data_IF_948994470285
#
_entry.id   IF_948994470285
#
_cell.length_a   1.000
_cell.length_b   1.000
_cell.length_c   1.000
_cell.angle_alpha   90.00
_cell.angle_beta   90.00
_cell.angle_gamma   90.00
#
_symmetry.space_group_name_H-M   'P 1'
#
loop_
_entity.id
_entity.type
_entity.pdbx_description
1 polymer ?
#
# COMPACT_ATOMS: atom_id res chain seq x y z
N UNK A 1 -17.03 9.79 16.34
CA UNK A 1 -16.30 11.13 16.01
C UNK A 1 -17.04 11.58 14.76
N UNK A 2 -17.15 12.83 14.54
CA UNK A 2 -18.42 13.82 14.39
C UNK A 2 -18.06 13.96 12.38
N UNK A 3 -19.10 13.37 12.10
CA UNK A 3 -18.90 12.94 10.27
C UNK A 3 -18.84 14.26 9.63
N UNK A 4 -18.86 15.47 10.62
CA UNK A 4 -18.76 16.85 9.80
C UNK A 4 -17.41 17.28 9.20
N UNK A 5 -16.45 16.97 10.16
CA UNK A 5 -14.83 16.85 10.13
C UNK A 5 -14.25 16.50 8.98
N UNK A 6 -14.85 15.04 8.74
CA UNK A 6 -14.06 14.47 7.05
C UNK A 6 -14.46 14.65 6.12
N UNK A 7 -16.01 15.26 6.12
CA UNK A 7 -16.88 16.41 5.23
C UNK A 7 -15.64 17.50 4.52
N UNK A 8 -14.86 18.27 5.74
CA UNK A 8 -14.66 19.39 5.29
C UNK A 8 -13.25 19.33 5.22
N UNK A 9 -12.58 18.33 5.41
CA UNK A 9 -11.25 17.48 4.77
C UNK A 9 -11.42 16.93 3.25
N UNK A 10 -12.03 16.37 2.83
CA UNK A 10 -12.41 15.67 1.75
C UNK A 10 -12.19 16.25 0.49
N UNK A 11 -13.12 17.82 0.86
CA UNK A 11 -13.17 19.22 0.10
C UNK A 11 -11.76 19.27 -0.19
N UNK A 12 -10.45 19.93 0.70
CA UNK A 12 -9.73 19.90 0.73
C UNK A 12 -8.74 19.61 -0.17
N UNK A 13 -8.75 17.88 -0.88
CA UNK A 13 -7.96 17.53 -0.73
C UNK A 13 -8.09 17.41 -2.24
N UNK A 14 -9.73 17.99 -3.51
CA UNK A 14 -9.54 17.75 -4.42
C UNK A 14 -8.78 19.04 -4.98
N UNK A 15 -8.27 20.06 -4.57
CA UNK A 15 -7.60 21.45 -4.70
C UNK A 15 -5.54 20.48 -4.67
N UNK A 16 -5.28 19.38 -4.54
CA UNK A 16 -4.46 18.68 -4.61
C UNK A 16 -4.36 18.07 -6.34
N UNK A 17 -5.45 17.92 -6.85
CA UNK A 17 -5.43 17.06 -8.04
C UNK A 17 -5.66 18.34 -9.38
N UNK A 18 -5.18 19.07 -9.32
CA UNK A 18 -4.94 20.47 -10.35
C UNK A 18 -3.21 20.84 -10.54
N UNK A 19 -2.55 20.03 -10.94
CA UNK A 19 -0.96 20.23 -11.93
C UNK A 19 -1.39 19.41 -13.11
N UNK A 20 -1.39 20.89 -14.22
CA UNK A 20 -2.25 20.27 -15.59
C UNK A 20 -0.90 20.12 -15.90
N UNK A 21 0.09 19.03 -16.54
CA UNK A 21 0.56 18.53 -17.31
C UNK A 21 0.50 18.30 -19.26
N UNK A 22 1.12 19.15 -19.85
CA UNK A 22 0.44 19.23 -21.32
C UNK A 22 1.60 18.08 -21.77
N UNK A 23 1.22 17.48 -22.22
CA UNK A 23 2.42 15.98 -23.17
C UNK A 23 2.67 16.77 -24.57
N UNK A 24 3.97 16.94 -24.93
CA UNK A 24 4.10 17.05 -26.17
C UNK A 24 5.16 15.77 -26.76
N UNK A 25 4.97 15.04 -27.64
CA UNK A 25 5.16 13.67 -28.42
C UNK A 25 6.25 13.93 -28.97
N UNK A 26 7.16 12.76 -28.87
CA UNK A 26 8.07 12.34 -29.54
C UNK A 26 8.62 10.84 -29.39
N UNK A 27 8.48 10.38 -30.33
CA UNK A 27 8.71 8.60 -30.28
C UNK A 27 9.93 8.43 -31.10
N UNK A 28 11.00 7.51 -31.03
CA UNK A 28 11.07 7.05 -32.15
C UNK A 28 10.71 5.43 -32.38
N UNK A 29 9.94 4.94 -33.81
CA UNK A 29 10.04 3.54 -34.23
C UNK A 29 11.15 2.89 -34.33
N UNK A 30 11.92 1.65 -33.52
CA UNK A 30 12.50 0.76 -34.00
C UNK A 30 11.87 -0.65 -34.95
N UNK A 31 12.14 -0.81 -36.10
CA UNK A 31 11.83 -1.79 -36.79
C UNK A 31 13.15 -2.73 -37.12
N UNK A 32 12.69 -4.38 -36.71
CA UNK A 32 13.96 -5.45 -36.92
C UNK A 32 14.09 -5.53 -38.86
N UNK A 33 15.23 -5.19 -39.08
CA UNK A 33 15.98 -6.07 -40.42
C UNK A 33 16.91 -6.74 -40.44
N UNK A 34 16.91 -8.18 -40.81
CA UNK A 34 18.04 -8.98 -41.36
C UNK A 34 19.19 -8.02 -41.89
N UNK A 35 20.45 -8.45 -41.46
CA UNK A 35 21.56 -8.29 -42.50
C UNK A 35 22.22 -9.30 -43.23
N UNK A 36 22.20 -9.56 -44.06
CA UNK A 36 23.34 -10.35 -45.05
C UNK A 36 23.93 -9.41 -46.02
N UNK A 37 25.43 -10.12 -46.48
CA UNK A 37 26.69 -9.06 -46.92
C UNK A 37 26.37 -8.49 -48.36
N UNK A 38 27.50 -8.02 -48.53
CA UNK A 38 27.80 -7.59 -49.75
C UNK A 38 28.65 -8.03 -50.67
N UNK A 39 29.02 -7.87 -51.44
CA UNK A 39 30.03 -7.10 -52.12
C UNK A 39 29.93 -5.83 -53.62
N UNK A 40 30.95 -5.34 -53.94
CA UNK A 40 31.09 -4.09 -55.17
C UNK A 40 31.24 -4.58 -56.37
N UNK A 41 31.86 -3.78 -57.21
CA UNK A 41 31.90 -2.22 -57.41
C UNK A 41 31.45 -1.85 -58.77
N UNK A 42 31.13 -0.55 -59.17
CA UNK A 42 31.43 0.15 -60.24
C UNK A 42 30.45 1.14 -61.21
N UNK A 43 30.13 2.27 -60.95
CA UNK A 43 30.66 2.80 -62.30
C UNK A 43 30.39 4.70 -62.14
N UNK A 44 31.13 5.41 -62.47
CA UNK A 44 31.10 7.13 -62.00
C UNK A 44 29.97 8.00 -62.88
N UNK A 45 29.83 8.68 -62.40
CA UNK A 45 29.91 9.96 -63.65
C UNK A 45 29.38 11.41 -62.65
N UNK A 46 30.74 12.26 -62.94
CA UNK A 46 30.88 13.28 -62.38
C UNK A 46 29.46 14.51 -62.79
N UNK A 47 29.27 14.99 -61.95
CA UNK A 47 28.86 16.54 -62.12
C UNK A 47 29.97 17.78 -61.06
N UNK A 48 29.90 18.91 -61.32
CA UNK A 48 30.81 19.90 -60.99
C UNK A 48 30.08 20.68 -60.02
N UNK A 49 30.69 21.41 -58.78
CA UNK A 49 30.28 21.89 -58.06
C UNK A 49 30.21 23.61 -58.91
N UNK A 50 29.51 24.60 -57.75
CA UNK A 50 30.30 25.96 -58.02
C UNK A 50 30.37 26.41 -56.35
N UNK A 51 31.02 27.36 -55.64
CA UNK A 51 31.04 27.80 -54.75
C UNK A 51 30.63 28.86 -54.01
N UNK A 52 30.61 28.73 -52.37
CA UNK A 52 30.42 30.21 -52.06
C UNK A 52 29.04 31.03 -52.08
N UNK A 53 28.62 31.38 -50.39
CA UNK A 53 29.63 32.03 -49.81
C UNK A 53 28.37 32.09 -48.12
N UNK A 54 28.84 32.26 -46.63
CA UNK A 54 27.76 31.97 -45.78
C UNK A 54 27.44 33.71 -45.83
N UNK A 55 26.23 34.14 -45.44
CA UNK A 55 25.94 35.78 -45.12
C UNK A 55 25.18 35.00 -43.67
N UNK A 56 24.92 35.40 -42.47
CA UNK A 56 24.19 36.30 -41.87
C UNK A 56 22.94 35.76 -41.01
N UNK A 57 23.36 35.25 -39.21
CA UNK A 57 22.22 35.42 -38.42
C UNK A 57 22.23 36.69 -37.97
N UNK A 58 21.27 37.36 -37.42
CA UNK A 58 21.34 38.57 -36.80
C UNK A 58 21.45 37.85 -34.99
N UNK A 59 22.52 38.73 -34.39
CA UNK A 59 22.45 38.75 -33.14
C UNK A 59 22.07 40.03 -32.54
N UNK A 60 21.40 39.80 -31.48
CA UNK A 60 20.57 40.86 -30.35
C UNK A 60 22.02 40.77 -29.20
N UNK A 61 22.21 42.24 -28.78
CA UNK A 61 23.46 42.79 -28.37
C UNK A 61 22.60 42.89 -26.90
N UNK A 62 23.79 42.89 -26.18
CA UNK A 62 24.03 43.08 -24.44
C UNK A 62 24.59 44.00 -24.29
N UNK A 63 24.22 44.89 -23.78
CA UNK A 63 24.97 46.64 -23.45
C UNK A 63 24.92 46.87 -21.55
N UNK A 64 26.03 47.51 -21.24
CA UNK A 64 26.03 46.85 -19.82
C UNK A 64 25.92 48.22 -18.85
N UNK A 65 26.35 48.51 -17.31
CA UNK A 65 26.31 48.64 -16.15
C UNK A 65 26.62 50.29 -15.95
N UNK A 66 26.12 51.02 -14.94
CA UNK A 66 26.63 51.46 -13.64
C UNK A 66 25.49 52.24 -12.96
N UNK A 67 26.00 52.87 -11.59
CA UNK A 67 25.56 51.98 -10.47
C UNK A 67 25.00 53.27 -9.14
N UNK A 68 25.03 52.72 -8.33
CA UNK A 68 24.93 53.46 -6.97
C UNK A 68 23.46 53.23 -5.31
N UNK A 69 23.70 52.62 -4.96
CA UNK A 69 23.11 52.91 -3.47
C UNK A 69 22.71 51.96 -2.65
N UNK A 70 24.48 52.33 -1.60
CA UNK A 70 24.00 51.65 -0.26
C UNK A 70 22.94 52.20 0.54
N UNK A 71 21.84 51.28 1.51
CA UNK A 71 21.30 51.70 2.83
C UNK A 71 20.85 50.58 3.39
N UNK A 72 21.64 50.37 4.75
CA UNK A 72 21.62 49.65 5.81
C UNK A 72 20.37 50.38 7.10
N UNK A 73 19.36 49.74 7.92
CA UNK A 73 18.88 49.99 8.87
C UNK A 73 18.97 50.55 9.92
N UNK A 74 18.16 51.89 9.86
CA UNK A 74 18.85 53.00 11.12
C UNK A 74 17.39 52.62 12.14
N UNK A 75 18.11 52.24 13.79
CA UNK A 75 17.78 52.38 14.76
C UNK A 75 17.73 53.65 15.62
N UNK A 76 16.59 54.40 16.12
CA UNK A 76 17.15 55.62 16.45
C UNK A 76 15.68 55.75 17.28
N UNK A 77 15.59 55.01 18.84
CA UNK A 77 14.96 55.48 20.27
C UNK A 77 15.36 57.15 20.24
N UNK A 78 14.45 58.24 20.69
CA UNK A 78 14.80 59.52 21.41
C UNK A 78 13.76 59.43 22.50
N UNK A 79 13.74 60.57 23.52
CA UNK A 79 13.09 60.41 25.24
C UNK A 79 12.10 61.31 25.46
N UNK A 80 11.12 61.27 26.41
CA UNK A 80 10.65 61.96 27.16
C UNK A 80 10.45 63.79 27.08
N UNK A 81 9.43 64.47 27.42
CA UNK A 81 9.15 64.22 29.18
C UNK A 81 7.78 64.50 29.69
N UNK A 82 7.38 64.01 30.92
CA UNK A 82 7.03 64.71 32.51
C UNK A 82 5.58 64.89 32.10
N UNK A 83 4.57 64.76 33.05
CA UNK A 83 3.96 65.11 34.17
C UNK A 83 3.50 64.62 35.33
N UNK A 84 3.98 64.90 36.37
CA UNK A 84 3.45 64.64 37.78
C UNK A 84 1.90 64.56 37.95
N UNK A 85 1.48 63.57 39.08
CA UNK A 85 0.97 64.34 40.31
C UNK A 85 0.67 63.01 41.08
N UNK A 86 1.34 62.26 42.22
CA UNK A 86 1.17 63.07 43.51
C UNK A 86 0.01 61.96 44.08
N UNK A 87 1.20 61.33 45.24
CA UNK A 87 0.03 61.13 46.77
C UNK A 87 -0.33 59.37 47.06
N UNK A 88 -0.30 59.14 47.93
CA UNK A 88 -0.44 58.73 49.52
C UNK A 88 -0.35 57.23 49.55
N UNK A 89 0.13 56.77 50.42
CA UNK A 89 0.15 55.57 51.21
C UNK A 89 0.57 55.73 52.87
N UNK A 90 -0.05 54.71 53.56
CA UNK A 90 -0.99 53.45 53.81
C UNK A 90 -1.60 53.73 55.29
N UNK A 91 -3.35 52.80 55.33
CA UNK A 91 -2.92 52.60 56.84
C UNK A 91 -3.99 51.42 56.98
N UNK A 92 -2.98 50.31 57.74
CA UNK A 92 -3.45 48.98 58.52
C UNK A 92 -4.48 49.31 59.19
N UNK A 93 -5.61 47.89 59.47
CA UNK A 93 -6.11 48.31 60.55
C UNK A 93 -6.17 46.68 61.07
N UNK A 94 -6.13 46.67 62.13
CA UNK A 94 -5.97 45.29 62.82
C UNK A 94 -6.93 44.13 62.64
N UNK A 95 -6.76 42.73 63.12
CA UNK A 95 -7.41 41.57 63.33
C UNK A 95 -7.99 42.13 64.97
N UNK A 96 -9.30 41.89 64.66
CA UNK A 96 -9.96 41.24 66.18
C UNK A 96 -10.64 39.74 65.26
N UNK A 97 -10.00 38.66 66.73
CA UNK A 97 -10.81 37.47 66.82
C UNK A 97 -12.21 37.69 68.00
N UNK A 98 -13.17 37.01 67.29
CA UNK A 98 -14.29 36.86 68.07
C UNK A 98 -15.12 35.36 67.52
N UNK A 99 -14.96 34.56 68.39
CA UNK A 99 -15.58 33.09 68.52
C UNK A 99 -17.18 32.59 68.32
N UNK A 100 -17.89 32.31 67.24
CA UNK A 100 -19.13 31.74 67.10
C UNK A 100 -18.81 30.39 66.38
N UNK A 101 -19.23 29.20 67.27
CA UNK A 101 -19.35 27.72 66.95
C UNK A 101 -20.75 27.71 66.21
N UNK A 102 -20.83 27.33 64.97
CA UNK A 102 -22.22 27.00 64.29
C UNK A 102 -21.92 25.10 63.84
N UNK A 103 -22.07 24.49 64.74
CA UNK A 103 -22.53 23.57 64.54
C UNK A 103 -23.31 23.04 63.48
N UNK A 104 -22.08 22.43 62.49
CA UNK A 104 -22.75 21.66 60.80
C UNK A 104 -23.13 20.38 60.96
N UNK A 105 -24.46 20.27 61.07
CA UNK A 105 -25.15 18.54 60.67
C UNK A 105 -25.10 18.16 59.50
N UNK A 106 -23.84 17.50 59.26
CA UNK A 106 -23.43 16.54 58.14
C UNK A 106 -24.19 15.45 58.06
N UNK A 107 -25.29 15.79 57.08
CA UNK A 107 -26.82 15.06 56.86
C UNK A 107 -25.60 14.03 55.97
N UNK A 108 -25.19 12.58 56.05
CA UNK A 108 -24.52 11.57 55.23
C UNK A 108 -25.67 10.97 54.29
N UNK A 109 -26.00 11.81 53.07
CA UNK A 109 -26.44 11.26 52.07
C UNK A 109 -25.60 10.28 51.53
N UNK A 110 -26.15 8.77 51.71
CA UNK A 110 -24.78 7.82 51.75
C UNK A 110 -25.47 7.74 49.96
N UNK A 111 -25.36 8.09 48.82
CA UNK A 111 -25.27 8.60 47.41
C UNK A 111 -24.67 7.07 46.61
N UNK A 112 -25.55 5.76 46.92
CA UNK A 112 -25.23 4.53 46.56
C UNK A 112 -25.42 4.91 44.79
N UNK A 113 -24.30 5.28 43.96
CA UNK A 113 -23.88 5.44 42.91
C UNK A 113 -24.06 3.96 42.38
N UNK A 114 -25.26 3.41 41.79
CA UNK A 114 -25.27 2.06 40.74
C UNK A 114 -23.47 2.05 40.40
N UNK A 115 -22.72 1.56 40.48
CA UNK A 115 -21.55 0.98 39.80
C UNK A 115 -21.77 0.60 38.42
N UNK A 116 -22.36 1.52 37.69
CA UNK A 116 -22.33 1.30 36.18
C UNK A 116 -21.25 0.38 35.80
N UNK A 117 -21.16 -0.87 35.04
CA UNK A 117 -21.15 -2.19 34.50
C UNK A 117 -20.50 -1.11 33.19
N UNK A 118 -19.47 -0.51 33.05
CA UNK A 118 -19.06 -0.03 31.76
C UNK A 118 -19.59 -1.64 30.35
N UNK A 119 -20.01 -0.94 29.82
CA UNK A 119 -20.20 -2.61 29.06
C UNK A 119 -18.81 -2.23 28.55
N UNK A 120 -18.37 -4.30 28.64
CA UNK A 120 -17.65 -5.03 27.96
C UNK A 120 -17.58 -4.56 26.52
N UNK A 121 -15.88 -3.99 26.07
CA UNK A 121 -15.63 -3.03 25.26
C UNK A 121 -16.16 -4.14 24.07
N UNK A 122 -16.60 -3.85 23.57
CA UNK A 122 -17.41 -4.52 22.42
C UNK A 122 -15.83 -4.56 21.30
N UNK A 123 -15.41 -6.25 20.91
CA UNK A 123 -14.23 -6.49 20.54
C UNK A 123 -14.53 -5.34 18.87
N UNK A 124 -13.28 -5.04 18.94
CA UNK A 124 -13.13 -4.67 17.17
C UNK A 124 -13.28 -5.18 16.59
N UNK A 125 -13.64 -4.99 15.16
CA UNK A 125 -13.43 -5.78 14.37
C UNK A 125 -12.13 -5.76 13.45
N UNK A 126 -11.49 -6.72 12.67
CA UNK A 126 -10.89 -7.12 12.10
C UNK A 126 -10.98 -6.10 10.43
N UNK A 127 -9.99 -5.24 9.80
CA UNK A 127 -10.43 -4.31 8.85
C UNK A 127 -9.11 -4.43 8.16
N UNK A 128 -9.53 -4.88 6.63
CA UNK A 128 -8.64 -5.00 5.60
C UNK A 128 -8.61 -3.77 4.71
N UNK A 129 -7.95 -3.17 4.30
CA UNK A 129 -8.16 -2.21 3.40
C UNK A 129 -6.88 -2.41 1.98
N UNK A 130 -7.26 -2.57 0.66
CA UNK A 130 -6.25 -2.71 -0.41
C UNK A 130 -6.49 -1.05 -0.47
N UNK A 131 -5.10 -0.35 -0.66
CA UNK A 131 -4.94 0.68 -1.03
C UNK A 131 -4.72 0.88 -2.69
N UNK A 132 -5.29 2.07 -3.25
CA UNK A 132 -5.16 2.04 -4.74
C UNK A 132 -3.35 3.03 -4.66
N UNK A 133 -2.52 1.91 -5.29
CA UNK A 133 -1.27 2.61 -5.67
C UNK A 133 -1.38 2.06 -7.18
N UNK A 134 -2.27 2.05 -7.78
CA UNK A 134 -2.43 2.25 -9.20
C UNK A 134 -1.48 1.04 -10.10
N UNK A 135 -1.86 -0.24 -9.59
CA UNK A 135 -1.11 -1.40 -9.94
C UNK A 135 0.52 -1.92 -9.30
N UNK A 136 0.34 -1.33 -8.10
CA UNK A 136 1.18 -1.98 -7.01
C UNK A 136 0.47 -2.83 -6.10
N UNK A 137 1.00 -3.50 -4.86
CA UNK A 137 0.25 -3.87 -3.61
C UNK A 137 0.63 -2.60 -2.45
N UNK A 138 -0.48 -2.98 -1.92
CA UNK A 138 -0.83 -2.41 -0.48
C UNK A 138 -2.21 -2.58 0.42
N UNK A 139 -1.68 -3.77 1.55
CA UNK A 139 -2.71 -3.85 1.88
C UNK A 139 -2.38 -3.20 3.60
N UNK A 140 -3.81 -2.78 3.79
CA UNK A 140 -3.51 -2.05 5.30
C UNK A 140 -4.74 -3.34 5.99
N UNK A 141 -4.10 -3.26 7.41
CA UNK A 141 -5.08 -4.65 7.95
C UNK A 141 -4.59 -4.43 9.34
N UNK A 142 -6.33 -3.98 10.53
CA UNK A 142 -6.34 -3.45 11.79
C UNK A 142 -6.58 -4.80 12.45
N UNK A 143 -5.83 -4.85 13.13
CA UNK A 143 -6.40 -6.53 13.73
C UNK A 143 -7.26 -5.97 15.09
N UNK A 144 -8.35 -7.22 15.45
CA UNK A 144 -9.71 -6.61 16.77
C UNK A 144 -8.56 -5.56 17.64
N UNK A 145 -7.53 -6.56 17.67
CA UNK A 145 -6.40 -5.93 18.97
C UNK A 145 -6.18 -4.63 18.42
N UNK A 146 -5.99 -4.23 17.47
CA UNK A 146 -5.49 -2.74 16.66
C UNK A 146 -4.34 -2.75 16.39
N UNK A 147 -3.72 -3.83 16.30
CA UNK A 147 -2.23 -3.59 15.49
C UNK A 147 -2.42 -3.55 13.97
N UNK A 148 -1.33 -2.79 13.65
CA UNK A 148 -1.09 -2.89 12.20
C UNK A 148 -0.27 -3.27 11.62
N UNK A 149 -0.67 -4.34 9.80
CA UNK A 149 -0.38 -4.67 9.47
C UNK A 149 -0.10 -3.91 8.14
N UNK A 150 1.07 -3.78 7.42
CA UNK A 150 1.01 -3.31 5.98
C UNK A 150 2.05 -4.32 5.25
N UNK A 151 1.27 -5.07 4.23
CA UNK A 151 1.17 -5.76 3.17
C UNK A 151 2.21 -5.12 1.86
N UNK A 152 3.25 -4.92 1.85
CA UNK A 152 3.69 -4.02 0.62
C UNK A 152 3.61 -2.46 0.92
N UNK A 153 4.06 -1.54 0.13
CA UNK A 153 4.07 -0.42 0.15
C UNK A 153 3.87 0.22 -1.74
N UNK A 154 3.59 -0.06 -2.26
CA UNK A 154 3.30 0.47 -3.72
C UNK A 154 4.57 0.90 -4.12
N UNK A 155 4.40 1.70 -5.34
CA UNK A 155 5.52 2.37 -6.02
C UNK A 155 6.29 3.86 -5.12
N UNK A 156 7.69 3.74 -5.70
CA UNK A 156 8.38 4.86 -5.45
C UNK A 156 8.01 6.22 -6.77
N UNK A 157 8.51 7.59 -6.13
CA UNK A 157 8.16 8.54 -7.33
C UNK A 157 6.79 9.37 -6.89
N UNK A 158 6.59 10.04 -7.88
CA UNK A 158 5.29 10.81 -8.00
C UNK A 158 4.99 11.86 -6.81
N UNK A 159 5.98 12.27 -6.31
CA UNK A 159 5.80 13.00 -5.32
C UNK A 159 5.34 12.33 -3.81
N UNK A 160 5.93 10.98 -3.76
CA UNK A 160 5.17 10.26 -2.70
C UNK A 160 3.81 9.35 -2.96
N UNK A 161 3.40 9.76 -3.81
CA UNK A 161 1.43 9.30 -4.14
C UNK A 161 1.40 8.47 -3.11
N UNK A 162 1.73 6.93 -3.68
CA UNK A 162 1.73 5.88 -2.79
C UNK A 162 2.07 5.88 -1.39
N UNK A 163 2.84 6.33 -0.98
CA UNK A 163 3.20 6.32 0.18
C UNK A 163 2.12 7.38 1.34
N UNK A 164 1.51 8.76 0.22
CA UNK A 164 0.62 9.36 1.19
C UNK A 164 -0.83 8.63 1.20
N UNK A 165 -1.26 8.07 -0.36
CA UNK A 165 -2.09 6.90 0.11
C UNK A 165 -2.11 6.38 1.04
N UNK A 166 -1.10 5.55 1.23
CA UNK A 166 -1.16 4.76 2.26
C UNK A 166 -1.09 5.00 4.10
N UNK A 167 -0.82 6.48 4.08
CA UNK A 167 -0.74 7.24 5.26
C UNK A 167 -2.60 7.89 5.24
N UNK A 168 -2.90 8.21 4.24
CA UNK A 168 -4.12 8.94 4.40
C UNK A 168 -5.27 7.89 4.89
N UNK A 169 -5.15 6.03 4.66
CA UNK A 169 -5.59 4.86 4.64
C UNK A 169 -5.31 4.71 6.06
N UNK A 170 -4.43 4.49 6.62
CA UNK A 170 -3.57 4.42 8.24
C UNK A 170 -4.62 5.43 9.19
N UNK A 171 -4.44 6.29 8.89
CA UNK A 171 -4.50 7.31 9.62
C UNK A 171 -6.35 7.98 9.60
N UNK A 172 -6.97 8.55 8.78
CA UNK A 172 -7.87 8.61 8.08
C UNK A 172 -9.37 7.35 8.23
N UNK A 173 -8.75 6.73 7.67
CA UNK A 173 -10.05 5.09 7.34
C UNK A 173 -9.63 4.42 8.68
N UNK A 174 -8.08 3.84 9.31
CA UNK A 174 -8.44 3.00 10.56
C UNK A 174 -8.17 3.45 11.59
N UNK A 175 -7.80 4.90 11.92
CA UNK A 175 -7.48 5.81 13.30
C UNK A 175 -6.42 5.50 13.73
N UNK A 176 -5.06 4.98 12.75
CA UNK A 176 -4.25 4.43 13.19
C UNK A 176 -2.34 5.73 13.31
N UNK A 177 -1.49 5.51 13.73
CA UNK A 177 -0.64 6.20 13.16
C UNK A 177 0.68 5.92 13.61
N UNK A 178 0.85 4.85 13.19
CA UNK A 178 1.74 3.56 12.81
C UNK A 178 1.52 2.56 12.69
N UNK A 179 2.74 1.90 12.30
CA UNK A 179 2.45 0.50 11.77
C UNK A 179 3.17 -0.58 12.52
N UNK A 180 2.47 -1.38 13.14
CA UNK A 180 3.52 -2.25 13.79
C UNK A 180 4.08 -3.28 13.10
N UNK A 181 3.90 -3.65 11.90
CA UNK A 181 4.26 -5.02 10.94
C UNK A 181 4.07 -4.35 9.62
N UNK A 182 5.13 -3.89 9.02
CA UNK A 182 5.42 -4.30 7.54
C UNK A 182 6.00 -5.07 6.72
N UNK A 183 5.05 -6.22 6.14
CA UNK A 183 5.71 -7.37 5.18
C UNK A 183 6.30 -6.74 3.54
N UNK A 184 7.25 -7.17 3.85
CA UNK A 184 7.79 -6.97 1.96
C UNK A 184 7.75 -8.75 1.22
N UNK A 185 6.43 -8.67 0.70
CA UNK A 185 6.62 -10.18 -0.22
C UNK A 185 7.33 -10.98 -1.18
N UNK A 186 7.99 -9.17 -1.76
CA UNK A 186 8.58 -9.54 -2.87
C UNK A 186 9.78 -8.12 -3.26
N UNK A 187 10.61 -8.49 -4.07
CA UNK A 187 11.35 -7.21 -4.52
C UNK A 187 11.06 -6.62 -5.39
N UNK A 188 10.20 -6.40 -6.05
CA UNK A 188 9.76 -5.55 -7.03
C UNK A 188 9.36 -4.09 -6.92
N UNK A 189 9.51 -3.22 -7.64
CA UNK A 189 9.69 -1.73 -7.06
C UNK A 189 8.21 -1.56 -7.10
N UNK A 190 7.14 -2.00 -6.94
CA UNK A 190 5.96 -1.96 -6.86
C UNK A 190 5.03 -2.16 -5.44
N UNK A 191 6.00 -3.06 -5.16
CA UNK A 191 5.62 -3.59 -3.71
C UNK A 191 6.98 -3.01 -2.81
N UNK A 192 7.73 -2.98 -2.85
CA UNK A 192 8.98 -2.61 -1.75
C UNK A 192 9.04 -0.74 -1.82
N UNK A 193 8.76 -0.11 -3.54
CA UNK A 193 9.62 1.12 -3.11
C UNK A 193 9.05 1.96 -2.70
N UNK A 194 7.55 2.32 -2.17
CA UNK A 194 6.98 2.63 -1.34
C UNK A 194 7.59 3.28 0.05
N UNK A 195 8.50 1.96 0.37
CA UNK A 195 8.80 2.36 1.93
C UNK A 195 10.03 3.62 2.68
N UNK A 196 10.32 3.92 1.26
CA UNK A 196 11.08 5.29 2.07
C UNK A 196 10.01 6.55 2.50
N UNK A 197 9.13 6.78 1.89
CA UNK A 197 8.25 7.58 1.46
C UNK A 197 7.41 7.54 2.98
N UNK A 198 6.95 6.11 3.36
CA UNK A 198 6.61 5.73 4.15
C UNK A 198 7.10 5.87 5.75
N UNK A 199 8.52 5.68 5.82
CA UNK A 199 9.23 5.81 6.84
C UNK A 199 9.63 7.21 7.47
N UNK A 200 9.63 8.15 6.47
CA UNK A 200 9.51 9.56 6.73
C UNK A 200 8.63 9.84 7.12
N UNK A 201 6.96 9.60 6.84
CA UNK A 201 5.67 9.73 7.52
C UNK A 201 5.44 9.37 8.33
N UNK A 202 5.74 7.76 8.64
CA UNK A 202 5.04 7.15 9.73
C UNK A 202 6.09 6.09 10.51
N UNK A 203 5.92 5.79 11.45
CA UNK A 203 6.77 4.86 12.56
C UNK A 203 6.31 3.73 11.99
N UNK A 204 7.48 2.77 11.73
CA UNK A 204 7.04 1.49 11.27
C UNK A 204 8.18 0.54 12.28
N UNK A 205 7.34 -0.38 13.15
CA UNK A 205 7.89 -1.27 14.23
C UNK A 205 8.67 -2.08 13.86
N UNK A 206 7.71 -3.43 12.90
CA UNK A 206 9.09 -4.18 12.37
C UNK A 206 9.03 -4.97 11.10
N UNK A 207 9.91 -4.90 10.47
CA UNK A 207 10.02 -5.33 8.97
C UNK A 207 9.85 -6.98 8.56
N UNK A 208 9.24 -7.47 8.20
CA UNK A 208 9.12 -8.99 7.80
C UNK A 208 9.56 -8.98 6.22
N UNK A 209 10.81 -9.87 5.73
CA UNK A 209 10.45 -10.03 4.57
C UNK A 209 11.53 -11.26 4.23
N UNK A 210 11.35 -11.72 2.91
CA UNK A 210 11.96 -13.13 2.59
C UNK A 210 13.62 -12.95 2.80
N UNK A 211 14.52 -12.06 3.32
CA UNK A 211 15.51 -11.85 3.70
C UNK A 211 16.36 -10.94 2.39
N UNK A 212 17.71 -10.59 2.63
CA UNK A 212 18.52 -9.87 1.52
C UNK A 212 19.68 -10.80 1.13
N UNK A 213 20.26 -10.73 0.18
CA UNK A 213 21.82 -11.03 -0.48
C UNK A 213 22.85 -11.21 0.83
N UNK A 214 22.72 -10.32 1.19
CA UNK A 214 23.61 -10.58 2.62
C UNK A 214 23.02 -10.88 3.84
N UNK A 215 22.18 -11.14 4.06
CA UNK A 215 21.66 -12.05 5.23
C UNK A 215 22.27 -13.73 5.55
N UNK A 216 22.69 -14.10 6.83
CA UNK A 216 23.43 -15.14 7.06
C UNK A 216 21.95 -16.73 6.43
N UNK A 217 22.74 -17.57 5.82
CA UNK A 217 21.60 -18.47 5.23
C UNK A 217 20.51 -18.45 4.28
N UNK A 218 21.01 -16.69 3.90
CA UNK A 218 19.87 -16.57 2.34
C UNK A 218 21.05 -17.03 1.23
N UNK A 219 20.16 -17.99 0.02
CA UNK A 219 21.61 -17.67 -1.37
C UNK A 219 21.68 -16.63 -1.99
N UNK A 220 22.12 -15.67 -2.30
CA UNK A 220 22.51 -14.41 -3.19
C UNK A 220 22.21 -14.88 -4.38
N UNK A 221 21.89 -16.12 -4.93
CA UNK A 221 21.23 -16.15 -6.64
C UNK A 221 19.86 -16.21 -6.09
N UNK A 222 18.70 -16.05 -5.07
CA UNK A 222 17.55 -15.96 -5.06
C UNK A 222 17.16 -14.70 -4.54
N UNK A 223 17.94 -13.68 -5.63
CA UNK A 223 17.37 -12.01 -5.63
C UNK A 223 17.84 -11.93 -7.25
N UNK A 224 16.94 -12.51 -7.91
CA UNK A 224 17.59 -11.76 -9.78
C UNK A 224 17.07 -10.39 -9.88
N UNK A 225 15.90 -9.79 -9.42
CA UNK A 225 15.51 -8.70 -9.61
C UNK A 225 16.29 -7.35 -8.37
N UNK A 226 16.93 -8.42 -7.28
CA UNK A 226 17.21 -7.44 -6.24
C UNK A 226 16.75 -7.67 -4.78
N UNK A 227 16.84 -6.84 -3.74
CA UNK A 227 17.01 -5.42 -3.90
C UNK A 227 18.92 -5.73 -3.70
N UNK A 228 19.49 -4.62 -4.74
CA UNK A 228 21.12 -4.56 -4.96
C UNK A 228 21.52 -4.00 -3.80
N UNK A 229 22.79 -3.82 -3.44
CA UNK A 229 23.47 -3.11 -2.82
C UNK A 229 23.33 -1.38 -2.99
N UNK A 230 23.35 -1.75 -4.31
CA UNK A 230 23.91 -0.22 -4.96
C UNK A 230 22.86 0.74 -5.17
N UNK A 231 22.04 -0.48 -5.58
CA UNK A 231 20.38 -0.07 -5.96
C UNK A 231 19.27 1.14 -4.84
N UNK A 232 18.80 2.17 -5.83
CA UNK A 232 18.14 3.28 -4.19
C UNK A 232 17.01 2.33 -3.92
N UNK A 233 16.36 2.19 -3.95
CA UNK A 233 15.06 1.26 -3.04
C UNK A 233 16.05 0.43 -2.19
N UNK A 234 17.20 -0.28 -2.19
CA UNK A 234 17.76 -1.34 -1.70
C UNK A 234 18.35 -0.46 -0.79
N UNK A 235 18.89 0.58 -0.78
CA UNK A 235 19.93 1.48 -0.04
C UNK A 235 18.44 1.65 1.18
N UNK A 236 17.55 2.53 0.25
CA UNK A 236 16.36 3.03 0.94
C UNK A 236 15.72 1.95 2.23
N UNK A 237 15.26 0.87 1.60
CA UNK A 237 14.96 0.27 2.67
C UNK A 237 15.60 -0.85 3.63
N UNK A 238 17.02 -0.53 3.52
CA UNK A 238 17.80 -0.60 4.54
C UNK A 238 17.80 -0.04 5.26
N UNK A 239 17.98 0.78 4.72
CA UNK A 239 17.92 2.50 5.69
C UNK A 239 16.61 2.29 7.08
N UNK A 240 15.77 2.13 6.50
CA UNK A 240 14.29 2.22 7.07
C UNK A 240 14.12 1.11 7.87
N UNK A 241 14.85 -0.05 7.50
CA UNK A 241 14.66 -1.27 8.28
C UNK A 241 15.51 -1.66 9.41
N UNK A 242 16.90 -0.90 9.39
CA UNK A 242 17.85 -1.05 10.12
C UNK A 242 17.48 -1.50 11.73
N UNK A 243 17.84 -2.37 12.07
CA UNK A 243 18.01 -3.32 13.31
C UNK A 243 16.54 -3.76 13.50
N UNK A 244 15.25 -3.78 12.66
CA UNK A 244 14.11 -4.08 13.03
C UNK A 244 13.36 -4.89 12.28
N UNK A 245 14.66 -5.68 11.04
CA UNK A 245 14.15 -7.03 10.37
C UNK A 245 13.82 -8.58 11.16
N UNK A 246 13.01 -8.75 10.11
CA UNK A 246 13.31 -10.38 10.36
C UNK A 246 13.06 -11.38 9.26
N UNK A 247 13.65 -12.05 8.96
CA UNK A 247 13.69 -12.49 7.61
C UNK A 247 12.67 -13.98 8.04
N UNK A 248 11.64 -13.95 7.23
CA UNK A 248 10.55 -15.16 7.22
C UNK A 248 10.87 -15.78 6.21
N UNK A 249 10.69 -17.27 6.68
CA UNK A 249 10.75 -18.71 6.37
C UNK A 249 9.55 -19.17 6.13
N UNK A 250 8.96 -20.14 4.97
CA UNK A 250 7.90 -20.97 4.98
C UNK A 250 7.21 -21.91 6.17
N UNK A 251 6.21 -21.52 7.11
CA UNK A 251 5.90 -22.38 8.50
C UNK A 251 6.46 -21.39 9.68
N UNK A 252 6.72 -20.14 9.34
CA UNK A 252 6.90 -18.86 10.07
C UNK A 252 4.91 -18.83 10.36
N UNK A 253 5.16 -17.86 11.67
CA UNK A 253 4.20 -16.99 11.92
C UNK A 253 4.35 -15.42 12.07
N UNK A 254 3.33 -14.80 11.86
CA UNK A 254 3.96 -13.47 12.69
C UNK A 254 3.36 -13.69 13.76
N UNK A 255 3.77 -12.94 14.59
CA UNK A 255 3.84 -12.43 16.46
C UNK A 255 2.83 -12.00 16.54
N UNK A 256 1.52 -11.75 16.64
CA UNK A 256 0.37 -10.99 16.53
C UNK A 256 -0.53 -11.06 18.01
N UNK A 257 -0.90 -10.24 18.46
CA UNK A 257 -1.75 -10.43 19.53
C UNK A 257 -3.01 -11.03 19.27
N UNK A 258 -3.57 -11.37 20.20
CA UNK A 258 -4.77 -12.04 20.85
C UNK A 258 -5.76 -13.11 19.19
N UNK A 259 -6.74 -12.93 19.04
CA UNK A 259 -6.80 -14.03 17.88
C UNK A 259 -6.84 -14.40 16.70
N UNK A 260 -5.95 -13.52 16.09
CA UNK A 260 -6.11 -13.43 14.63
C UNK A 260 -4.65 -14.27 14.79
N UNK A 261 -4.20 -15.49 13.39
CA UNK A 261 -3.17 -16.25 12.96
C UNK A 261 -2.98 -15.08 11.29
N UNK A 262 -1.69 -15.32 11.49
CA UNK A 262 -0.56 -15.14 9.82
C UNK A 262 0.74 -15.82 9.85
N UNK A 263 -0.20 -16.90 8.93
CA UNK A 263 0.71 -18.07 8.78
C UNK A 263 1.31 -17.78 7.28
N UNK A 264 2.69 -17.79 7.18
CA UNK A 264 3.45 -18.01 6.08
C UNK A 264 3.77 -19.90 5.34
N UNK A 265 3.05 -19.42 4.13
CA UNK A 265 2.66 -20.33 3.57
C UNK A 265 4.02 -20.96 2.91
N UNK A 266 4.37 -19.87 2.04
CA UNK A 266 5.54 -19.57 1.34
C UNK A 266 6.78 -18.83 1.27
N UNK A 267 7.58 -19.02 1.29
CA UNK A 267 8.66 -17.61 1.12
C UNK A 267 9.80 -18.21 0.35
N UNK A 268 10.89 -17.34 -0.25
CA UNK A 268 11.90 -17.61 -1.23
C UNK A 268 11.42 -19.19 -2.21
N UNK A 269 10.50 -19.26 -2.79
CA UNK A 269 10.23 -19.94 -4.02
C UNK A 269 9.96 -21.66 -2.95
N UNK A 270 10.08 -21.82 -1.67
CA UNK A 270 9.72 -23.04 -0.95
C UNK A 270 8.26 -22.76 -0.61
N UNK A 271 7.64 -23.60 -0.14
CA UNK A 271 6.15 -24.18 0.90
C UNK A 271 6.56 -24.77 1.98
N UNK A 272 5.49 -24.83 2.97
CA UNK A 272 5.65 -25.71 4.02
C UNK A 272 5.22 -26.65 3.81
N UNK A 273 5.72 -27.67 4.65
CA UNK A 273 5.66 -28.99 4.34
C UNK A 273 4.46 -29.38 4.87
N UNK A 274 3.96 -30.45 3.84
CA UNK A 274 2.40 -31.27 3.69
C UNK A 274 2.53 -31.35 5.58
N UNK A 275 1.78 -31.40 6.23
CA UNK A 275 1.40 -31.93 7.56
C UNK A 275 1.23 -34.18 7.77
N UNK A 276 2.31 -34.54 8.10
CA UNK A 276 2.10 -36.06 8.57
C UNK A 276 0.70 -36.81 7.93
N UNK A 277 0.60 -37.80 7.10
CA UNK A 277 -0.65 -38.31 6.66
C UNK A 277 -2.00 -37.09 5.96
N UNK A 278 -1.39 -36.31 5.41
CA UNK A 278 -1.98 -35.40 4.23
C UNK A 278 -2.43 -36.15 3.28
N UNK A 279 -3.66 -36.01 2.74
CA UNK A 279 -4.04 -36.66 1.65
C UNK A 279 -3.69 -36.02 0.66
N UNK A 280 -3.68 -36.51 -0.37
CA UNK A 280 -3.50 -36.02 -1.91
C UNK A 280 -4.67 -34.93 -2.30
N UNK A 281 -4.59 -34.10 -3.00
CA UNK A 281 -5.44 -32.84 -3.40
C UNK A 281 -5.68 -34.00 -4.54
N UNK A 282 -6.99 -34.04 -4.88
CA UNK A 282 -7.76 -34.67 -5.97
C UNK A 282 -7.75 -34.03 -7.05
N UNK A 283 -7.57 -32.12 -7.25
CA UNK A 283 -7.61 -31.36 -8.19
C UNK A 283 -6.82 -31.43 -9.13
N UNK A 284 -5.30 -32.21 -8.56
CA UNK A 284 -4.16 -32.14 -9.05
C UNK A 284 -4.00 -33.37 -9.94
N UNK A 285 -5.09 -34.15 -9.82
CA UNK A 285 -5.31 -35.21 -11.19
C UNK A 285 -5.54 -34.77 -12.70
N UNK A 286 -6.15 -33.49 -12.65
CA UNK A 286 -6.22 -32.63 -13.51
C UNK A 286 -5.91 -31.48 -13.65
N UNK A 287 -4.67 -31.07 -12.95
CA UNK A 287 -4.08 -29.69 -12.87
C UNK A 287 -3.71 -29.71 -14.35
N UNK A 288 -4.05 -28.04 -14.98
CA UNK A 288 -3.55 -27.82 -16.32
C UNK A 288 -1.87 -28.08 -16.04
N UNK A 289 -1.13 -28.03 -17.87
CA UNK A 289 0.31 -27.99 -17.76
C UNK A 289 0.99 -27.07 -16.91
N UNK A 290 1.80 -26.54 -16.54
CA UNK A 290 2.75 -25.56 -16.42
C UNK A 290 2.74 -24.69 -17.32
N UNK A 291 2.92 -23.49 -16.70
CA UNK A 291 3.12 -22.24 -18.08
C UNK A 291 5.05 -22.29 -17.28
N UNK A 292 5.61 -21.96 -18.36
CA UNK A 292 7.20 -21.37 -18.78
C UNK A 292 7.43 -20.82 -17.15
N UNK A 293 8.96 -21.65 -16.88
CA UNK A 293 9.12 -21.07 -15.36
C UNK A 293 9.44 -19.31 -15.25
N UNK A 294 8.89 -18.64 -14.61
CA UNK A 294 9.14 -17.70 -14.35
C UNK A 294 10.51 -17.43 -13.30
N UNK A 295 11.60 -16.90 -13.18
CA UNK A 295 13.05 -17.14 -12.84
C UNK A 295 13.02 -15.33 -12.43
N UNK A 296 11.76 -14.82 -11.96
CA UNK A 296 11.79 -13.56 -11.38
C UNK A 296 11.80 -13.67 -10.54
N UNK A 297 11.63 -12.11 -9.31
CA UNK A 297 11.09 -12.31 -7.69
C UNK A 297 10.16 -12.71 -7.27
N UNK A 298 9.07 -12.68 -8.49
CA UNK A 298 7.50 -13.12 -8.71
C UNK A 298 7.81 -14.46 -8.04
N UNK A 299 8.14 -15.43 -8.18
CA UNK A 299 8.24 -16.63 -8.01
C UNK A 299 8.86 -17.13 -7.01
N UNK A 300 9.20 -16.01 -5.95
CA UNK A 300 10.21 -16.07 -4.83
C UNK A 300 9.09 -15.09 -3.95
N UNK A 301 8.08 -14.54 -4.27
CA UNK A 301 7.08 -14.17 -2.91
C UNK A 301 6.67 -14.80 -1.84
N UNK A 302 6.76 -14.12 -0.49
CA UNK A 302 5.75 -14.57 0.62
C UNK A 302 4.10 -14.63 0.11
N UNK A 303 4.19 -16.12 0.56
CA UNK A 303 2.63 -16.22 0.98
C UNK A 303 2.09 -16.34 2.27
N UNK A 304 0.98 -15.39 2.82
CA UNK A 304 0.53 -15.33 3.97
C UNK A 304 -1.27 -15.69 3.79
N UNK A 305 -1.97 -16.88 4.81
CA UNK A 305 -2.70 -16.59 4.87
C UNK A 305 -3.07 -16.36 6.75
N UNK A 306 -4.09 -15.78 6.38
CA UNK A 306 -4.89 -14.82 8.04
C UNK A 306 -6.05 -15.57 8.40
N UNK A 307 -6.11 -15.77 9.31
CA UNK A 307 -7.37 -16.79 10.17
C UNK A 307 -7.50 -15.72 11.26
N UNK A 308 -8.99 -15.67 11.17
CA UNK A 308 -9.68 -14.95 12.66
C UNK A 308 -11.12 -15.78 12.72
N UNK A 309 -11.16 -16.60 13.97
CA UNK A 309 -12.59 -17.25 14.01
C UNK A 309 -12.50 -18.50 12.58
N UNK A 310 -13.35 -18.05 12.09
CA UNK A 310 -14.00 -18.87 10.21
C UNK A 310 -13.00 -18.20 9.75
N UNK A 311 -13.25 -16.86 9.62
CA UNK A 311 -12.89 -15.63 8.57
C UNK A 311 -11.61 -16.41 7.99
N UNK A 312 -10.98 -16.65 6.80
CA UNK A 312 -9.64 -16.91 6.34
C UNK A 312 -9.26 -16.09 4.81
N UNK A 313 -8.53 -14.96 5.18
CA UNK A 313 -7.84 -14.32 4.02
C UNK A 313 -6.66 -14.85 2.97
N UNK A 314 -6.53 -14.85 1.64
CA UNK A 314 -5.04 -15.33 1.42
C UNK A 314 -4.78 -14.60 0.32
N UNK A 315 -2.87 -14.09 0.90
CA UNK A 315 -2.60 -13.56 0.32
C UNK A 315 -0.77 -14.11 -0.12
N UNK A 316 -1.10 -13.31 -1.55
CA UNK A 316 0.35 -14.28 -2.16
C UNK A 316 1.18 -13.16 -3.16
N UNK A 317 1.09 -11.73 -2.91
CA UNK A 317 1.62 -11.50 -3.42
C UNK A 317 1.48 -11.29 -5.13
N UNK A 318 2.89 -11.69 -5.79
CA UNK A 318 3.36 -11.46 -7.31
C UNK A 318 3.42 -12.96 -7.52
N UNK A 319 2.89 -14.15 -6.70
CA UNK A 319 3.48 -15.65 -6.73
C UNK A 319 3.10 -16.21 -8.38
N UNK A 320 3.58 -16.63 -9.46
CA UNK A 320 3.44 -17.24 -10.14
C UNK A 320 2.85 -18.77 -10.18
N UNK A 321 2.74 -19.50 -11.52
CA UNK A 321 1.79 -20.54 -11.61
C UNK A 321 2.73 -21.75 -10.68
N UNK A 322 3.71 -22.04 -10.94
CA UNK A 322 4.93 -22.50 -10.87
C UNK A 322 5.23 -22.88 -9.45
N UNK A 323 5.05 -22.18 -8.49
CA UNK A 323 5.07 -22.48 -7.08
C UNK A 323 3.13 -21.96 -6.33
N UNK A 324 2.44 -21.37 -7.24
CA UNK A 324 1.06 -21.31 -6.81
C UNK A 324 0.48 -23.00 -6.68
N UNK A 325 1.22 -23.74 -7.47
CA UNK A 325 0.66 -25.34 -7.91
C UNK A 325 1.53 -25.83 -6.72
N UNK A 326 2.41 -25.70 -5.94
CA UNK A 326 3.38 -26.06 -5.23
C UNK A 326 2.61 -26.02 -3.51
N UNK A 327 1.43 -25.52 -3.69
CA UNK A 327 0.38 -24.72 -2.55
C UNK A 327 -0.32 -25.71 -2.91
N UNK A 328 -1.15 -26.32 -3.55
CA UNK A 328 -1.80 -26.89 -3.61
C UNK A 328 -1.57 -28.62 -3.81
N UNK A 329 -0.56 -29.12 -4.64
CA UNK A 329 0.44 -30.12 -5.25
C UNK A 329 1.56 -30.57 -4.47
N UNK A 330 1.33 -32.00 -4.18
CA UNK A 330 0.05 -32.87 -4.38
C UNK A 330 -0.81 -33.00 -3.38
N UNK A 331 -0.27 -32.16 -2.08
CA UNK A 331 -1.38 -31.61 -1.06
C UNK A 331 -1.95 -30.44 -1.17
N UNK A 332 -3.22 -30.19 -0.39
CA UNK A 332 -3.26 -28.71 -0.38
C UNK A 332 -2.70 -28.80 0.89
N UNK A 333 -2.31 -27.35 1.09
CA UNK A 333 -1.59 -26.48 2.38
C UNK A 333 -2.32 -25.57 2.69
N UNK A 334 -3.61 -25.20 1.99
CA UNK A 334 -4.09 -23.95 1.81
C UNK A 334 -5.67 -24.08 2.77
N UNK A 335 -6.47 -25.24 2.01
CA UNK A 335 -7.74 -24.65 2.14
C UNK A 335 -8.74 -24.22 1.60
N UNK A 336 -10.07 -24.02 2.03
CA UNK A 336 -10.93 -22.52 1.19
C UNK A 336 -10.64 -22.13 2.41
N UNK A 337 -10.66 -20.31 1.73
CA UNK A 337 -10.85 -19.13 2.12
C UNK A 337 -11.97 -18.41 2.27
N UNK A 338 -11.96 -17.27 2.79
CA UNK A 338 -13.22 -15.95 1.84
C UNK A 338 -12.90 -15.27 1.53
N UNK A 339 -11.93 -14.96 1.46
CA UNK A 339 -11.14 -13.47 1.02
C UNK A 339 -10.02 -14.12 0.13
N UNK A 340 -9.63 -13.68 -0.73
CA UNK A 340 -8.47 -14.44 -1.90
C UNK A 340 -7.93 -12.71 -2.61
N UNK A 341 -7.21 -12.01 -2.13
CA UNK A 341 -6.13 -11.32 -3.02
C UNK A 341 -5.39 -11.62 -4.57
N UNK A 342 -6.16 -11.74 -5.75
CA UNK A 342 -6.10 -12.21 -6.96
C UNK A 342 -4.14 -11.91 -7.60
N UNK A 343 -3.54 -12.77 -7.21
CA UNK A 343 -2.66 -12.83 -7.05
C UNK A 343 -1.82 -11.83 -8.32
N UNK A 344 -0.41 -11.12 -8.36
CA UNK A 344 0.03 -10.69 -9.27
C UNK A 344 -0.95 -9.57 -10.20
N UNK A 345 -1.41 -8.91 -9.60
CA UNK A 345 -2.51 -7.95 -10.16
C UNK A 345 -3.67 -8.29 -11.08
N UNK A 346 -4.21 -9.66 -10.80
CA UNK A 346 -4.56 -10.32 -12.20
C UNK A 346 -4.38 -10.68 -13.51
N UNK A 347 -2.25 -10.92 -13.71
CA UNK A 347 -1.45 -11.17 -14.85
C UNK A 347 -2.03 -12.35 -15.13
N UNK A 348 -2.06 -13.03 -16.51
CA UNK A 348 -2.46 -14.28 -16.01
C UNK A 348 -1.14 -15.78 -16.40
N UNK A 349 0.22 -15.00 -15.89
CA UNK A 349 1.37 -15.71 -15.30
C UNK A 349 0.89 -16.18 -14.05
N UNK A 350 -0.32 -16.04 -13.66
CA UNK A 350 -0.19 -16.32 -11.92
C UNK A 350 -2.05 -16.73 -11.83
N UNK A 351 -2.89 -16.69 -10.48
CA UNK A 351 -3.68 -17.63 -10.24
C UNK A 351 -3.78 -19.01 -11.19
N UNK A 352 -2.95 -19.67 -10.67
CA UNK A 352 -3.18 -21.20 -11.37
C UNK A 352 -5.09 -21.29 -11.15
N UNK A 353 -5.42 -22.43 -12.25
CA UNK A 353 -6.57 -22.56 -11.60
C UNK A 353 -6.67 -23.98 -10.79
N UNK A 354 -5.91 -24.76 -10.66
CA UNK A 354 -6.11 -26.04 -9.48
C UNK A 354 -5.91 -24.82 -7.86
N UNK A 355 -5.15 -23.95 -7.84
CA UNK A 355 -5.05 -23.34 -6.80
C UNK A 355 -6.83 -22.41 -6.48
N UNK A 356 -7.05 -21.78 -7.68
CA UNK A 356 -8.25 -21.09 -7.21
C UNK A 356 -9.35 -22.29 -6.67
N UNK A 357 -9.14 -23.40 -7.36
CA UNK A 357 -10.76 -24.17 -7.34
C UNK A 357 -10.11 -25.30 -5.59
N UNK A 358 -8.85 -24.76 -5.29
CA UNK A 358 -8.99 -25.56 -3.91
C UNK A 358 -9.30 -23.95 -2.62
N UNK A 359 -8.75 -23.04 -3.10
CA UNK A 359 -9.08 -22.17 -2.42
C UNK A 359 -10.88 -21.57 -2.30
N UNK A 360 -10.91 -21.89 -3.27
CA UNK A 360 -12.31 -21.54 -3.39
C UNK A 360 -13.38 -20.56 -2.95
N UNK A 361 -12.78 -19.61 -3.37
CA UNK A 361 -13.29 -17.74 -2.27
C UNK A 361 -14.52 -17.74 -2.71
N UNK A 362 -14.51 -16.79 -1.47
CA UNK A 362 -16.55 -16.24 -1.51
C UNK A 362 -16.60 -15.06 -2.17
N UNK A 363 -15.38 -14.40 -1.56
CA UNK A 363 -14.56 -13.03 -2.55
C UNK A 363 -13.42 -12.99 -3.06
N UNK A 364 -13.01 -12.57 -4.03
CA UNK A 364 -11.75 -12.25 -4.42
C UNK A 364 -11.80 -10.20 -4.90
N UNK A 365 -10.68 -9.87 -4.35
CA UNK A 365 -10.24 -8.87 -4.57
C UNK A 365 -8.99 -8.13 -5.43
N UNK A 366 -9.13 -7.62 -6.58
CA UNK A 366 -7.83 -7.61 -7.47
C UNK A 366 -7.42 -5.71 -6.89
N UNK A 367 -5.45 -5.76 -6.97
CA UNK A 367 -4.79 -4.87 -6.89
C UNK A 367 -4.62 -4.15 -8.60
N UNK A 368 -5.69 -4.34 -9.01
CA UNK A 368 -4.55 -3.94 -10.70
C UNK A 368 -4.44 -2.12 -10.82
N UNK A 369 -3.55 -2.14 -11.43
CA UNK A 369 -4.34 -0.59 -12.07
C UNK A 369 -5.04 -0.23 -13.32
N UNK A 370 -5.16 0.91 -14.19
CA UNK A 370 -5.86 1.15 -15.02
C UNK A 370 -5.05 0.70 -16.48
N UNK A 371 -3.71 0.56 -16.30
CA UNK A 371 -2.66 -0.23 -17.29
C UNK A 371 -2.06 -1.32 -16.90
N UNK A 372 -1.89 -1.71 -15.66
CA UNK A 372 -1.00 -3.07 -15.02
C UNK A 372 -2.05 -4.11 -14.40
N UNK A 373 -1.96 -5.32 -14.76
CA UNK A 373 -2.96 -6.11 -14.45
C UNK A 373 -4.20 -6.73 -15.16
N UNK A 374 -5.17 -7.19 -14.37
CA UNK A 374 -6.74 -6.96 -14.79
C UNK A 374 -6.62 -7.85 -16.02
N UNK A 375 -6.23 -8.80 -16.23
CA UNK A 375 -6.09 -9.36 -17.80
C UNK A 375 -7.37 -10.38 -18.22
N UNK A 376 -7.94 -10.23 -19.55
CA UNK A 376 -8.83 -10.59 -19.47
C UNK A 376 -9.26 -12.43 -19.24
N UNK A 377 -8.03 -12.96 -19.26
CA UNK A 377 -7.92 -14.38 -18.73
C UNK A 377 -8.20 -14.80 -17.15
N UNK A 378 -7.81 -13.74 -16.45
CA UNK A 378 -7.86 -13.77 -15.23
C UNK A 378 -9.46 -13.85 -14.51
N UNK A 379 -9.70 -12.56 -15.49
CA UNK A 379 -11.23 -12.46 -14.98
C UNK A 379 -12.22 -12.98 -15.47
N UNK A 380 -11.90 -13.78 -17.00
CA UNK A 380 -12.82 -14.93 -17.09
C UNK A 380 -12.88 -16.34 -16.55
N UNK A 381 -11.26 -16.40 -15.75
CA UNK A 381 -11.23 -17.43 -14.51
C UNK A 381 -12.05 -17.57 -13.45
N UNK A 382 -11.97 -15.83 -12.87
CA UNK A 382 -12.97 -15.52 -11.81
C UNK A 382 -14.45 -16.00 -11.77
N UNK A 383 -14.89 -15.39 -13.31
CA UNK A 383 -15.90 -15.45 -13.73
C UNK A 383 -16.75 -16.96 -13.40
N UNK A 384 -15.29 -18.25 -13.44
CA UNK A 384 -16.11 -19.38 -13.86
C UNK A 384 -15.97 -19.90 -12.62
N UNK A 385 -15.57 -19.41 -11.49
CA UNK A 385 -15.50 -20.15 -10.41
C UNK A 385 -17.11 -20.13 -9.58
N UNK A 386 -17.57 -21.38 -9.55
CA UNK A 386 -18.84 -21.59 -8.67
C UNK A 386 -19.20 -21.11 -7.88
N UNK A 387 -18.26 -20.97 -6.77
CA UNK A 387 -18.42 -20.62 -5.59
C UNK A 387 -18.01 -19.24 -4.67
N UNK A 388 -17.55 -18.43 -5.88
CA UNK A 388 -17.31 -16.87 -6.37
C UNK A 388 -18.66 -15.94 -6.10
N UNK A 389 -19.03 -15.70 -4.61
CA UNK A 389 -20.13 -14.40 -5.13
C UNK A 389 -19.92 -13.07 -5.34
N UNK A 390 -18.65 -12.64 -5.30
CA UNK A 390 -18.07 -11.08 -5.37
C UNK A 390 -16.57 -11.28 -5.95
N UNK A 391 -16.51 -10.66 -6.88
CA UNK A 391 -15.21 -10.35 -7.52
C UNK A 391 -14.95 -9.22 -7.97
N UNK A 392 -13.84 -8.12 -7.11
CA UNK A 392 -13.76 -6.41 -7.28
C UNK A 392 -12.30 -6.24 -7.76
N UNK A 393 -12.52 -5.17 -8.41
CA UNK A 393 -11.23 -4.81 -9.00
C UNK A 393 -10.93 -3.30 -8.74
N UNK A 394 -9.64 -2.98 -8.38
CA UNK A 394 -8.88 -1.84 -8.04
C UNK A 394 -9.33 -0.94 -9.15
N UNK A 395 -9.13 -1.54 -10.38
CA UNK A 395 -9.13 -0.63 -11.16
C UNK A 395 -10.15 -0.68 -12.69
N UNK A 396 -10.42 0.00 -13.50
CA UNK A 396 -11.03 -0.57 -15.06
C UNK A 396 -9.61 -0.71 -15.72
N UNK A 397 -9.40 -1.79 -16.16
CA UNK A 397 -8.24 -2.06 -17.26
C UNK A 397 -8.75 -1.22 -18.21
N UNK A 398 -8.19 -0.17 -18.82
CA UNK A 398 -8.00 0.28 -19.78
C UNK A 398 -7.88 0.06 -21.57
N UNK A 399 -6.70 -0.70 -21.35
CA UNK A 399 -6.20 -1.82 -22.23
C UNK A 399 -7.76 -2.73 -23.23
N UNK A 400 -8.53 -3.19 -22.23
CA UNK A 400 -9.33 -3.77 -22.56
C UNK A 400 -10.99 -3.44 -22.61
N UNK A 401 -11.88 -4.26 -23.04
CA UNK A 401 -13.53 -3.78 -23.85
C UNK A 401 -14.02 -3.48 -22.35
N UNK A 402 -15.25 -3.15 -22.57
CA UNK A 402 -16.74 -3.32 -21.17
C UNK A 402 -16.44 -4.79 -20.71
N UNK A 403 -16.49 -5.43 -21.50
CA UNK A 403 -16.89 -7.25 -21.12
C UNK A 403 -16.33 -7.65 -20.72
N UNK A 404 -14.78 -7.44 -20.94
CA UNK A 404 -13.43 -8.14 -20.72
C UNK A 404 -13.17 -7.34 -19.22
N UNK A 405 -13.78 -6.64 -18.58
CA UNK A 405 -13.62 -5.76 -17.30
C UNK A 405 -14.52 -6.79 -16.13
N UNK A 406 -14.26 -6.15 -15.03
CA UNK A 406 -14.93 -6.42 -14.33
C UNK A 406 -16.36 -5.64 -14.53
N UNK A 407 -17.52 -5.41 -13.79
CA UNK A 407 -18.49 -4.76 -13.86
C UNK A 407 -18.03 -3.64 -13.27
N UNK A 408 -18.63 -2.52 -13.34
CA UNK A 408 -18.61 -0.90 -12.84
C UNK A 408 -19.17 -1.26 -11.36
N UNK A 409 -19.70 -1.50 -10.83
CA UNK A 409 -20.02 -1.36 -9.50
C UNK A 409 -19.64 -2.57 -8.04
N UNK A 410 -18.57 -3.42 -9.08
CA UNK A 410 -17.31 -3.76 -8.44
C UNK A 410 -15.99 -3.53 -8.82
N UNK A 411 -15.93 -2.06 -9.66
CA UNK A 411 -14.78 -1.55 -10.02
C UNK A 411 -14.35 -0.02 -9.04
N UNK A 412 -13.52 -0.05 -8.11
CA UNK A 412 -13.11 0.60 -7.57
C UNK A 412 -13.07 2.21 -8.17
N UNK A 413 -12.13 2.13 -9.51
CA UNK A 413 -11.84 3.22 -9.89
C UNK A 413 -12.09 3.45 -11.16
N UNK A 414 -12.83 4.00 -11.75
CA UNK A 414 -13.26 3.91 -13.67
C UNK A 414 -12.03 4.50 -14.37
N UNK A 415 -11.23 5.52 -13.28
CA UNK A 415 -10.74 6.52 -14.39
C UNK A 415 -9.18 6.01 -14.41
N UNK A 416 -7.95 6.48 -14.73
CA UNK A 416 -6.62 6.91 -14.54
C UNK A 416 -6.25 7.58 -13.45
N UNK A 417 -7.19 8.20 -12.91
CA UNK A 417 -6.24 8.99 -11.12
C UNK A 417 -6.37 8.15 -10.33
N UNK A 418 -7.58 7.44 -10.17
CA UNK A 418 -7.94 6.89 -8.71
C UNK A 418 -7.55 7.24 -7.43
N UNK A 419 -7.27 6.55 -6.52
CA UNK A 419 -7.44 6.89 -5.24
C UNK A 419 -8.60 6.61 -3.94
N UNK A 420 -9.33 5.70 -4.88
CA UNK A 420 -10.90 4.92 -4.11
C UNK A 420 -10.13 3.71 -3.46
N UNK A 421 -10.26 3.47 -2.39
CA UNK A 421 -9.60 1.88 -1.57
C UNK A 421 -10.82 1.10 -1.39
N UNK A 422 -10.58 -0.20 -1.42
CA UNK A 422 -11.76 -1.24 -0.83
C UNK A 422 -11.18 -1.91 0.36
N UNK A 423 -12.47 -1.68 1.15
CA UNK A 423 -12.32 -1.91 2.77
C UNK A 423 -12.70 -3.49 2.46
N UNK A 424 -12.92 -4.27 3.45
CA UNK A 424 -13.13 -5.58 3.61
C UNK A 424 -13.23 -5.39 5.79
N UNK A 425 -14.81 -5.36 6.03
CA UNK A 425 -14.80 -5.11 7.88
C UNK A 425 -15.45 -6.79 8.08
N UNK A 426 -14.31 -7.65 8.68
CA UNK A 426 -14.83 -9.11 9.43
C UNK A 426 -15.13 -8.65 10.84
N UNK A 427 -16.55 -9.17 11.30
CA UNK A 427 -16.78 -9.45 12.86
C UNK A 427 -16.01 -10.17 13.26
N UNK A 428 -15.48 -9.26 14.73
CA UNK A 428 -14.74 -9.71 15.85
C UNK A 428 -14.56 -11.28 16.20
N UNK A 429 -15.80 -12.16 16.15
CA UNK A 429 -15.23 -14.23 15.82
C UNK A 429 -15.41 -13.94 14.31
N UNK A 430 -15.26 -13.17 13.13
CA UNK A 430 -15.01 -14.09 11.92
C UNK A 430 -16.17 -14.60 11.19
N UNK A 431 -17.62 -14.53 11.82
CA UNK A 431 -18.60 -15.17 11.33
C UNK A 431 -19.01 -14.59 9.60
N UNK A 432 -18.78 -13.24 9.98
CA UNK A 432 -19.24 -12.63 8.89
C UNK A 432 -18.36 -11.57 8.02
N UNK A 433 -18.47 -11.08 6.75
CA UNK A 433 -17.71 -9.62 6.35
C UNK A 433 -18.51 -8.98 5.43
N UNK A 434 -18.14 -7.98 5.78
CA UNK A 434 -18.51 -6.77 4.46
C UNK A 434 -17.54 -6.07 3.73
N UNK A 435 -17.59 -6.55 2.64
CA UNK A 435 -17.05 -5.46 1.57
C UNK A 435 -17.78 -4.16 0.92
N UNK A 436 -17.00 -3.00 0.59
CA UNK A 436 -17.37 -1.85 0.49
C UNK A 436 -15.87 -0.94 -0.57
N UNK A 437 -16.58 -0.48 -1.52
CA UNK A 437 -15.91 0.47 -2.13
C UNK A 437 -15.78 2.12 -1.56
N UNK A 438 -14.52 2.27 -1.32
CA UNK A 438 -14.32 3.84 -0.66
C UNK A 438 -14.55 3.93 0.41
N UNK A 439 -14.61 5.09 1.01
CA UNK A 439 -15.34 6.14 2.39
C UNK A 439 -16.70 5.40 2.37
N UNK A 440 -17.65 5.65 1.46
CA UNK A 440 -19.29 5.85 1.52
C UNK A 440 -19.85 5.27 0.53
N UNK A 441 -19.19 3.95 -0.26
CA UNK A 441 -19.88 2.97 -0.72
C UNK A 441 -20.87 2.05 -0.11
N UNK A 442 -22.09 1.45 -1.13
CA UNK A 442 -22.90 0.32 -0.36
C UNK A 442 -21.63 -0.59 0.36
N UNK A 443 -22.03 -0.97 1.48
CA UNK A 443 -21.37 -2.95 1.94
C UNK A 443 -22.21 -3.73 1.41
N UNK A 444 -21.53 -4.83 0.93
CA UNK A 444 -21.97 -6.43 0.44
C UNK A 444 -21.59 -6.91 1.67
N UNK A 445 -22.69 -7.88 2.50
CA UNK A 445 -22.01 -8.72 3.32
C UNK A 445 -22.05 -10.29 3.50
N UNK A 446 -20.91 -10.62 3.47
CA UNK A 446 -20.78 -12.66 3.24
C UNK A 446 -20.78 -13.03 4.46
N UNK A 447 -21.02 -14.88 4.74
CA UNK A 447 -20.85 -15.02 5.92
C UNK A 447 -19.45 -16.00 5.64
N UNK A 448 -18.95 -16.08 6.52
CA UNK A 448 -17.83 -17.31 6.44
C UNK A 448 -18.04 -18.34 6.41
N UNK A 449 -16.96 -19.08 5.76
CA UNK A 449 -17.34 -20.36 5.72
C UNK A 449 -17.07 -21.42 7.01
#
# INVERSE_FOLDING_TARGET
MDDDVVKRRVLSLQGLYDVGSTYASGGPRTEVTYHNTSPRPNARRMVRFPSMTYRNCPRMTIEPAAPIGHHEPDHRSVPLPIRTCCKGLPAMIRLRRDSIVRTLTLAAFSSFLPLATLPANAAEPLEIVFVDVMGGAATLIKTPEGETILIDSGWPGLDDRDPKRIVYVLKEVLGKSRIDHLVTTHWHTDHYGGVKGLAERVEIGRFWDRGLPEDPGVDPANFPDGPKPEDKLGIAYRAASKGKRTVIKAGDTLALKGGIKATVLAASGKVMPAPAGAKPNPLCEHAPEDKPKDDSDNALSTVIKFSLGKFDFFDAGDLTWNIEKNLVCPHDLVGPVDLYQVTHHGMDISNHPTLLKTLDPTVAIMNNGPRKGGSAATIKLLRELPNLKAAFAMHRNHALSESENMPAEFTANSDTTGGEFIRVTVDPDGSKYRVRIGAYGKEKEFESK
#
